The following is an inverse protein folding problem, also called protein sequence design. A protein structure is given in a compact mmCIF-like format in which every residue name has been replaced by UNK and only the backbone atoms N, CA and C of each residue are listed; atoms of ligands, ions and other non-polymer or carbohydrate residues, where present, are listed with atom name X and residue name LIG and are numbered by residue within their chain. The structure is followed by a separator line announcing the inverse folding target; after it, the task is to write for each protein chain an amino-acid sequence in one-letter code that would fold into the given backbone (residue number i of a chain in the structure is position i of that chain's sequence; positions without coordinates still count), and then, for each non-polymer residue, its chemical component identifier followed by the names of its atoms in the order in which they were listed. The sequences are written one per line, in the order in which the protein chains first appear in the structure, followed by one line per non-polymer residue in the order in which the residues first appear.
data_IF_873418227310
#
_entry.id   IF_873418227310
#
_cell.length_a   1.000
_cell.length_b   1.000
_cell.length_c   1.000
_cell.angle_alpha   90.00
_cell.angle_beta   90.00
_cell.angle_gamma   90.00
#
_symmetry.space_group_name_H-M   'P 1'
#
loop_
_entity.id
_entity.type
_entity.pdbx_description
1 polymer ?
#
# COMPACT_ATOMS: atom_id res chain seq x y z
N UNK A 1 23.20 -3.07 -3.08
CA UNK A 1 22.64 -2.48 -1.62
C UNK A 1 21.17 -1.95 -1.98
N UNK A 2 20.10 -2.32 -1.80
CA UNK A 2 19.06 -1.57 -2.20
C UNK A 2 19.08 -0.20 -1.53
N UNK A 3 17.94 0.82 -2.48
CA UNK A 3 18.12 2.04 -1.82
C UNK A 3 16.34 1.95 -1.48
N UNK A 4 15.72 3.14 -1.15
CA UNK A 4 14.98 3.26 -0.30
C UNK A 4 13.88 3.45 -1.62
N UNK A 5 14.23 4.10 -2.98
CA UNK A 5 13.02 3.88 -4.40
C UNK A 5 12.69 2.06 -4.53
N UNK A 6 13.43 1.62 -4.63
CA UNK A 6 14.26 0.24 -5.43
C UNK A 6 12.96 -0.74 -3.88
N UNK A 7 13.28 -0.01 -2.69
CA UNK A 7 12.27 -0.70 -1.39
C UNK A 7 10.93 -0.40 -1.46
N UNK A 8 10.18 0.40 -1.95
CA UNK A 8 8.96 1.12 -2.11
C UNK A 8 8.33 0.65 -3.36
N UNK A 9 8.76 0.53 -3.95
CA UNK A 9 8.63 0.31 -5.54
C UNK A 9 8.09 -1.43 -5.17
N UNK A 10 9.24 -2.14 -4.76
CA UNK A 10 9.15 -3.70 -4.51
C UNK A 10 7.63 -3.95 -3.18
N UNK A 11 7.45 -2.97 -2.42
CA UNK A 11 6.28 -3.81 -1.49
C UNK A 11 5.22 -2.79 -2.05
N UNK A 12 4.96 -1.91 -2.76
CA UNK A 12 3.73 -1.51 -3.84
C UNK A 12 3.60 -2.47 -4.93
N UNK A 13 4.43 -3.00 -5.14
CA UNK A 13 4.44 -4.56 -6.14
C UNK A 13 3.60 -5.73 -5.16
N UNK A 14 4.10 -5.98 -3.73
CA UNK A 14 3.84 -6.81 -3.62
C UNK A 14 2.52 -6.72 -2.92
N UNK A 15 1.95 -5.49 -2.40
CA UNK A 15 0.64 -5.07 -1.76
C UNK A 15 -0.27 -4.90 -2.71
N UNK A 16 0.08 -4.76 -4.45
CA UNK A 16 -0.81 -5.24 -5.43
C UNK A 16 -0.97 -6.60 -5.65
N UNK A 17 0.05 -7.15 -5.83
CA UNK A 17 0.17 -8.72 -6.43
C UNK A 17 -0.97 -9.56 -5.51
N UNK A 18 -1.01 -9.43 -4.14
CA UNK A 18 -1.84 -10.07 -3.11
C UNK A 18 -3.11 -9.23 -3.25
N UNK A 19 -3.51 -7.81 -3.61
CA UNK A 19 -4.77 -7.32 -3.58
C UNK A 19 -5.23 -7.78 -4.78
N UNK A 20 -4.30 -7.63 -6.23
CA UNK A 20 -5.08 -8.18 -7.93
C UNK A 20 -5.54 -9.63 -7.45
N UNK A 21 -5.07 -10.56 -6.82
CA UNK A 21 -5.20 -12.42 -6.30
C UNK A 21 -6.60 -12.22 -5.84
N UNK A 22 -6.91 -11.57 -4.32
CA UNK A 22 -8.38 -11.37 -3.59
C UNK A 22 -9.73 -11.04 -4.92
N UNK A 23 -8.59 -10.30 -5.44
CA UNK A 23 -10.35 -9.75 -6.53
C UNK A 23 -10.77 -10.85 -7.42
N UNK A 24 -9.18 -11.52 -8.08
CA UNK A 24 -9.63 -12.40 -8.99
C UNK A 24 -10.34 -13.73 -8.57
N UNK A 25 -9.62 -14.36 -7.09
CA UNK A 25 -10.90 -14.94 -6.40
C UNK A 25 -12.29 -14.47 -5.77
N UNK A 26 -11.98 -13.60 -5.48
CA UNK A 26 -13.22 -13.22 -4.91
C UNK A 26 -14.79 -13.04 -6.12
N UNK A 27 -14.63 -12.69 -7.38
CA UNK A 27 -14.73 -12.40 -9.25
C UNK A 27 -15.94 -11.49 -8.59
N UNK A 28 -15.63 -10.29 -7.32
CA UNK A 28 -16.28 -9.05 -7.47
C UNK A 28 -15.20 -7.60 -6.98
N UNK A 29 -15.56 -6.61 -8.16
CA UNK A 29 -14.87 -5.26 -7.54
C UNK A 29 -15.49 -4.64 -6.37
N UNK A 30 -16.57 -4.81 -6.06
CA UNK A 30 -17.37 -4.63 -4.21
C UNK A 30 -16.09 -4.56 -3.35
N UNK A 31 -16.64 -3.46 -2.70
CA UNK A 31 -15.38 -3.52 -0.82
C UNK A 31 -15.92 -4.55 -0.10
N UNK A 32 -14.76 -5.03 0.38
CA UNK A 32 -15.69 -6.17 1.65
C UNK A 32 -16.39 -5.02 2.78
N UNK A 33 -17.58 -5.90 3.45
CA UNK A 33 -17.90 -5.57 4.28
C UNK A 33 -17.51 -6.19 5.83
N UNK A 34 -18.22 -5.65 6.77
CA UNK A 34 -17.82 -6.12 7.30
C UNK A 34 -19.70 -6.03 8.46
N UNK A 35 -20.07 -7.18 8.85
CA UNK A 35 -21.25 -7.56 9.58
C UNK A 35 -21.55 -8.26 10.82
N UNK A 36 -21.16 -7.78 11.86
CA UNK A 36 -20.49 -8.31 13.39
C UNK A 36 -18.79 -8.29 13.51
N UNK A 37 -18.91 -9.22 13.43
CA UNK A 37 -17.63 -10.00 13.64
C UNK A 37 -17.11 -10.88 12.35
N UNK A 38 -17.70 -10.91 11.17
CA UNK A 38 -17.29 -11.61 9.69
C UNK A 38 -17.33 -10.55 8.94
N UNK A 39 -16.34 -10.59 8.38
CA UNK A 39 -15.84 -9.87 6.54
C UNK A 39 -16.41 -10.61 5.88
N UNK A 40 -17.16 -10.16 5.04
CA UNK A 40 -17.99 -10.35 3.84
C UNK A 40 -17.09 -9.93 2.43
N UNK A 41 -17.12 -10.27 1.61
CA UNK A 41 -17.13 -10.30 0.31
C UNK A 41 -17.92 -9.15 -0.69
N UNK A 42 -17.85 -8.92 -1.37
CA UNK A 42 -18.38 -7.69 -2.07
C UNK A 42 -19.79 -8.29 -3.48
N UNK A 43 -19.82 -10.14 -2.82
CA UNK A 43 -20.99 -11.04 -3.84
C UNK A 43 -21.40 -11.50 -2.27
N UNK A 44 -21.16 -11.41 -1.20
CA UNK A 44 -22.24 -11.66 0.03
C UNK A 44 -21.07 -13.37 0.57
N UNK A 45 -20.02 -13.14 0.08
CA UNK A 45 -19.15 -14.46 0.36
C UNK A 45 -18.35 -14.34 1.85
N UNK A 46 -18.31 -15.44 2.78
CA UNK A 46 -17.85 -15.33 3.88
C UNK A 46 -16.16 -15.16 3.37
N UNK A 47 -15.51 -14.18 3.86
CA UNK A 47 -13.84 -14.10 4.01
C UNK A 47 -13.47 -14.82 5.58
N UNK A 48 -13.64 -14.47 6.09
CA UNK A 48 -13.26 -14.34 7.54
C UNK A 48 -13.95 -13.93 8.91
N UNK A 49 -14.28 -15.05 9.78
CA UNK A 49 -14.62 -14.70 11.13
C UNK A 49 -13.47 -14.09 11.75
N UNK A 50 -14.07 -12.86 12.78
CA UNK A 50 -12.88 -11.85 13.63
C UNK A 50 -13.45 -12.33 15.03
N UNK A 51 -12.65 -11.82 16.04
CA UNK A 51 -13.02 -11.92 17.45
C UNK A 51 -13.99 -10.85 18.10
N UNK A 52 -13.73 -9.69 16.94
CA UNK A 52 -14.67 -8.27 17.18
C UNK A 52 -14.85 -7.80 16.46
N UNK A 53 -15.87 -6.81 16.17
CA UNK A 53 -16.54 -6.28 14.92
C UNK A 53 -15.60 -5.03 14.51
N UNK A 54 -14.45 -4.88 15.42
CA UNK A 54 -13.69 -3.99 15.11
C UNK A 54 -12.48 -4.45 14.34
N UNK A 55 -11.84 -5.91 14.79
CA UNK A 55 -10.95 -6.58 13.95
C UNK A 55 -11.70 -6.60 12.10
N UNK A 56 -13.16 -6.74 12.52
CA UNK A 56 -14.12 -7.17 10.86
C UNK A 56 -14.33 -5.77 10.41
N UNK A 57 -14.36 -4.78 10.66
CA UNK A 57 -14.16 -2.95 10.46
C UNK A 57 -12.84 -3.14 9.82
N UNK A 58 -11.71 -3.35 10.31
CA UNK A 58 -10.77 -3.22 10.08
C UNK A 58 -10.10 -3.79 9.21
N UNK A 59 -10.69 -5.21 8.64
CA UNK A 59 -9.91 -5.52 7.43
C UNK A 59 -11.25 -5.17 6.50
N UNK A 60 -12.47 -5.22 6.04
CA UNK A 60 -13.34 -4.58 5.26
C UNK A 60 -12.86 -2.96 5.03
N UNK A 61 -12.55 -2.29 6.02
CA UNK A 61 -11.38 -0.93 5.31
C UNK A 61 -10.19 -1.18 4.66
N UNK A 62 -9.75 -2.40 4.54
CA UNK A 62 -8.47 -2.77 4.17
C UNK A 62 -8.60 -3.43 2.37
N UNK A 63 -9.68 -3.67 2.17
CA UNK A 63 -10.51 -4.26 1.11
C UNK A 63 -9.49 -4.61 -0.03
N UNK A 64 -9.06 -5.38 -1.26
CA UNK A 64 -8.49 -5.40 -1.96
C UNK A 64 -8.18 -3.90 -3.11
N UNK A 65 -9.70 -3.77 -3.02
CA UNK A 65 -10.05 -2.63 -4.35
C UNK A 65 -9.75 -1.61 -3.74
N UNK A 66 -9.36 -1.04 -2.41
CA UNK A 66 -8.67 0.26 -1.47
C UNK A 66 -7.24 0.24 -2.03
N UNK A 67 -6.52 -1.06 -1.63
CA UNK A 67 -5.02 -1.22 -1.90
C UNK A 67 -4.85 -1.32 -2.86
N UNK A 68 -5.52 -1.44 -4.15
CA UNK A 68 -5.07 -1.13 -5.69
C UNK A 68 -5.01 0.36 -5.74
N UNK A 69 -5.97 1.40 -5.41
CA UNK A 69 -6.06 2.45 -5.54
C UNK A 69 -5.24 3.36 -4.49
N UNK A 70 -4.48 3.11 -3.34
CA UNK A 70 -3.58 3.66 -2.57
C UNK A 70 -2.41 2.86 -3.67
N UNK A 71 -1.95 1.59 -4.09
CA UNK A 71 -0.86 1.06 -4.50
C UNK A 71 -0.49 2.45 -5.72
N UNK A 72 -1.71 2.66 -6.58
CA UNK A 72 -2.05 3.46 -7.52
C UNK A 72 -1.58 5.12 -7.63
N UNK A 73 -2.65 5.51 -6.39
CA UNK A 73 -1.80 6.58 -5.87
C UNK A 73 -0.70 6.93 -5.14
N UNK A 74 0.62 6.02 -4.69
CA UNK A 74 1.17 5.87 -4.45
C UNK A 74 2.65 5.99 -5.09
N UNK A 75 2.41 4.88 -6.81
CA UNK A 75 3.43 5.00 -7.89
C UNK A 75 3.25 6.62 -8.72
N UNK A 76 1.87 7.11 -8.97
CA UNK A 76 1.67 8.25 -9.28
C UNK A 76 2.61 9.24 -8.71
N UNK A 77 2.85 9.09 -7.09
CA UNK A 77 3.92 10.19 -5.89
C UNK A 77 5.03 9.66 -6.42
N UNK A 78 5.28 8.56 -6.88
CA UNK A 78 6.94 8.04 -7.04
C UNK A 78 7.62 8.91 -8.41
N UNK A 79 6.36 8.22 -8.87
CA UNK A 79 7.10 8.66 -10.22
C UNK A 79 6.70 10.11 -10.53
N UNK A 80 6.15 11.52 -10.05
CA UNK A 80 6.28 12.27 -9.88
C UNK A 80 7.31 13.15 -9.45
N UNK A 81 7.80 12.10 -8.52
CA UNK A 81 9.29 13.09 -7.77
C UNK A 81 10.21 12.80 -8.03
N UNK A 82 10.02 11.79 -9.04
CA UNK A 82 11.33 10.63 -10.08
C UNK A 82 11.17 11.65 -11.55
N UNK A 83 10.25 12.21 -12.12
CA UNK A 83 10.18 12.78 -13.38
C UNK A 83 10.95 13.78 -12.78
N UNK A 84 10.52 14.66 -12.06
CA UNK A 84 11.10 16.28 -11.59
C UNK A 84 12.61 16.18 -11.35
N UNK A 85 13.45 15.49 -11.66
CA UNK A 85 14.53 14.95 -11.10
C UNK A 85 15.40 15.22 -12.90
N UNK A 86 14.20 14.97 -13.95
CA UNK A 86 15.17 15.48 -15.06
C UNK A 86 15.09 16.84 -15.84
N UNK A 87 14.10 17.58 -15.15
CA UNK A 87 13.52 18.89 -15.59
C UNK A 87 14.56 20.30 -14.68
N UNK A 88 14.95 19.61 -13.25
CA UNK A 88 15.38 20.87 -11.96
C UNK A 88 17.54 20.70 -11.35
N UNK A 89 17.60 21.96 -11.70
CA UNK A 89 19.01 22.25 -11.50
C UNK A 89 19.19 22.38 -10.28
N UNK A 90 18.54 22.26 -9.36
CA UNK A 90 18.16 22.58 -7.50
C UNK A 90 18.60 21.55 -6.62
N UNK A 91 19.44 21.76 -6.39
CA UNK A 91 20.03 20.82 -4.75
C UNK A 91 18.94 20.41 -3.73
N UNK A 92 18.06 21.64 -3.21
CA UNK A 92 17.22 21.38 -2.53
C UNK A 92 15.87 20.57 -2.99
N UNK A 93 15.70 20.11 -4.16
CA UNK A 93 14.55 19.42 -4.47
C UNK A 93 14.99 17.99 -3.66
N UNK A 94 16.54 17.75 -4.35
CA UNK A 94 17.39 16.31 -4.26
C UNK A 94 16.49 15.83 -2.63
N UNK A 95 16.62 16.85 -1.14
CA UNK A 95 16.60 16.39 0.08
C UNK A 95 14.59 16.04 0.32
N UNK A 96 13.74 16.94 -0.31
CA UNK A 96 12.63 16.67 -0.35
C UNK A 96 12.17 15.59 -0.94
N UNK A 97 12.57 14.67 -2.06
CA UNK A 97 11.96 13.91 -2.93
C UNK A 97 12.62 12.44 -1.32
N UNK A 98 14.40 12.51 -1.46
CA UNK A 98 14.36 11.54 -0.12
C UNK A 98 13.56 11.31 1.00
N UNK A 99 13.05 12.47 1.61
CA UNK A 99 12.05 12.12 2.60
C UNK A 99 10.88 11.86 2.34
N UNK A 100 10.29 12.27 1.11
CA UNK A 100 9.25 11.71 0.51
C UNK A 100 9.15 9.81 0.57
N UNK A 101 10.05 9.57 -0.40
CA UNK A 101 10.90 8.41 -0.27
C UNK A 101 10.68 7.77 1.07
N UNK A 102 11.37 8.15 2.21
CA UNK A 102 11.21 7.76 3.29
C UNK A 102 9.95 7.80 4.25
N UNK A 103 9.03 9.13 3.70
CA UNK A 103 7.77 8.54 4.23
C UNK A 103 6.62 7.72 3.66
N UNK A 104 7.18 6.88 2.81
CA UNK A 104 6.30 6.37 2.09
C UNK A 104 6.67 5.03 2.21
N UNK A 105 7.87 4.54 2.79
CA UNK A 105 8.50 3.64 3.23
C UNK A 105 8.17 3.28 4.86
N UNK A 106 7.75 4.37 5.35
CA UNK A 106 7.06 4.11 6.41
C UNK A 106 5.99 2.85 7.52
N UNK A 107 5.12 2.98 6.33
CA UNK A 107 3.98 1.64 6.46
C UNK A 107 4.87 0.38 5.96
N UNK A 108 5.69 0.36 6.08
CA UNK A 108 6.99 -1.25 5.79
C UNK A 108 7.68 -1.24 6.90
N UNK A 109 7.76 -0.71 8.06
CA UNK A 109 8.74 0.07 9.08
C UNK A 109 8.94 -1.58 9.76
N UNK A 110 8.16 -2.49 9.70
CA UNK A 110 7.89 -3.81 10.07
C UNK A 110 8.77 -5.01 9.05
N UNK A 111 8.69 -4.55 7.89
CA UNK A 111 10.02 -5.56 7.23
C UNK A 111 10.94 -6.27 7.11
N UNK A 112 11.71 -6.93 7.14
CA UNK A 112 13.15 -7.23 7.54
C UNK A 112 14.11 -6.78 6.36
N UNK A 113 13.38 -6.00 5.11
CA UNK A 113 14.38 -5.10 4.39
C UNK A 113 14.42 -4.12 4.47
N UNK A 114 13.67 -3.66 5.75
CA UNK A 114 13.60 -2.03 6.04
C UNK A 114 14.85 -1.92 6.75
N UNK A 115 15.21 -0.69 6.32
CA UNK A 115 16.64 -0.26 7.24
C UNK A 115 16.18 0.90 8.19
N UNK A 116 16.98 0.87 9.34
CA UNK A 116 16.50 1.86 10.38
C UNK A 116 16.75 3.14 9.82
N UNK A 117 17.86 3.21 8.84
CA UNK A 117 17.93 4.97 8.67
C UNK A 117 16.99 5.71 8.08
N UNK A 118 16.06 4.79 7.19
CA UNK A 118 14.87 5.52 6.63
C UNK A 118 14.03 5.75 7.47
N UNK A 119 14.19 5.70 8.88
CA UNK A 119 13.42 6.13 9.84
C UNK A 119 13.22 7.95 9.94
N UNK A 120 12.47 8.71 10.13
CA UNK A 120 12.16 9.76 10.21
C UNK A 120 11.37 9.83 11.62
#
# INVERSE_FOLDING_TARGET
MIDVLEFVLARLDEDQAWAKKCLAEDRSPRAWAALRSIVWSGLGHKIAPTRTQAHALHMAHHSPGRVLRDVAARRRLVQRITEAKKVDVRPALGEEREVVLRLLALPYADHPDYKKEWRI
#
